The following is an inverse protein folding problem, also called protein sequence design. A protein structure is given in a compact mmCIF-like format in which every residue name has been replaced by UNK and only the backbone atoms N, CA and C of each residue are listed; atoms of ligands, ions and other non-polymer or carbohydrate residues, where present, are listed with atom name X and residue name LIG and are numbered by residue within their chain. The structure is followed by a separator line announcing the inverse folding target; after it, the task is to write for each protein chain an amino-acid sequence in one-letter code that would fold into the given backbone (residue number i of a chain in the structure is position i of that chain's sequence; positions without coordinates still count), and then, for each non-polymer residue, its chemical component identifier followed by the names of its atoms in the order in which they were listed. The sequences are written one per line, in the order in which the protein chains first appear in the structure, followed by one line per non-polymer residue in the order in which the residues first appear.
data_IF_116045863724
#
_entry.id   IF_116045863724
#
_cell.length_a   1.000
_cell.length_b   1.000
_cell.length_c   1.000
_cell.angle_alpha   90.00
_cell.angle_beta   90.00
_cell.angle_gamma   90.00
#
_symmetry.space_group_name_H-M   'P 1'
#
loop_
_entity.id
_entity.type
_entity.pdbx_description
1 polymer ?
#
# COMPACT_ATOMS: atom_id res chain seq x y z
N UNK A 1 10.93 26.91 -2.48
CA UNK A 1 10.98 26.36 -1.20
C UNK A 1 11.26 24.95 -1.14
N UNK A 2 12.26 24.45 -1.52
CA UNK A 2 12.47 22.47 -1.51
C UNK A 2 13.42 22.71 0.03
N UNK A 3 12.43 21.95 0.77
CA UNK A 3 13.00 21.84 2.28
C UNK A 3 13.29 20.05 2.35
N UNK A 4 14.59 19.80 1.97
CA UNK A 4 15.06 18.10 2.28
C UNK A 4 14.15 17.43 3.72
N UNK A 5 13.65 17.72 4.42
CA UNK A 5 13.12 17.26 5.68
C UNK A 5 12.04 16.88 5.03
N UNK A 6 11.13 17.57 4.05
CA UNK A 6 9.63 17.29 3.29
C UNK A 6 9.47 15.97 2.93
N UNK A 7 10.79 16.05 1.97
CA UNK A 7 10.62 15.16 0.88
C UNK A 7 10.98 13.65 1.46
N UNK A 8 12.65 13.82 2.32
CA UNK A 8 12.95 12.62 3.55
C UNK A 8 11.12 11.85 3.81
N UNK A 9 10.70 12.92 4.83
CA UNK A 9 9.79 12.42 5.49
C UNK A 9 8.47 12.02 4.40
N UNK A 10 8.22 11.67 3.45
CA UNK A 10 7.50 11.35 2.18
C UNK A 10 8.16 9.79 1.72
N UNK A 11 9.24 10.35 1.94
CA UNK A 11 9.82 9.03 1.42
C UNK A 11 9.84 8.17 2.63
N UNK A 12 10.52 8.10 3.57
CA UNK A 12 10.11 7.14 4.99
C UNK A 12 8.91 6.78 4.95
N UNK A 13 7.95 7.45 4.84
CA UNK A 13 6.46 7.27 4.76
C UNK A 13 6.15 6.03 4.10
N UNK A 14 6.83 6.45 2.80
CA UNK A 14 6.36 5.30 1.58
C UNK A 14 6.92 3.71 1.97
N UNK A 15 8.14 3.96 2.34
CA UNK A 15 9.28 2.76 2.81
C UNK A 15 8.83 2.30 3.89
N UNK A 16 8.13 2.54 4.80
CA UNK A 16 7.02 2.16 5.75
C UNK A 16 6.01 1.24 5.77
N UNK A 17 5.39 1.98 4.27
CA UNK A 17 4.30 1.68 4.14
C UNK A 17 4.22 0.63 3.16
N UNK A 18 5.51 -0.05 2.22
CA UNK A 18 5.97 -1.02 1.33
C UNK A 18 6.52 -1.66 2.28
N UNK A 19 6.85 -1.52 3.48
CA UNK A 19 7.54 -2.84 4.10
C UNK A 19 6.62 -3.58 5.04
N UNK A 20 5.37 -2.78 5.87
CA UNK A 20 4.56 -2.77 6.39
C UNK A 20 3.70 -4.24 5.36
N UNK A 21 3.10 -3.50 4.01
CA UNK A 21 2.55 -4.21 3.37
C UNK A 21 2.82 -5.76 3.01
N UNK A 22 4.06 -6.00 2.58
CA UNK A 22 5.25 -6.72 2.20
C UNK A 22 5.22 -7.85 3.35
N UNK A 23 5.40 -7.26 5.13
CA UNK A 23 5.69 -8.18 5.95
C UNK A 23 3.92 -8.84 6.27
N UNK A 24 2.84 -8.20 5.89
CA UNK A 24 1.32 -8.44 6.22
C UNK A 24 1.12 -9.51 4.89
N UNK A 25 1.68 -9.61 4.07
CA UNK A 25 1.48 -10.29 2.60
C UNK A 25 2.68 -11.72 3.11
N UNK A 26 3.90 -11.96 3.93
CA UNK A 26 4.54 -12.85 4.34
C UNK A 26 3.73 -13.48 5.31
N UNK A 27 2.60 -12.57 6.41
CA UNK A 27 2.69 -13.44 7.46
C UNK A 27 0.63 -14.38 7.15
N UNK A 28 0.67 -13.45 6.35
CA UNK A 28 -1.07 -13.99 5.94
C UNK A 28 -0.92 -14.28 4.07
N UNK A 29 0.12 -15.29 4.09
CA UNK A 29 0.45 -15.41 2.72
C UNK A 29 -0.67 -16.67 2.26
N UNK A 30 -1.24 -17.32 3.03
CA UNK A 30 -2.33 -18.22 2.95
C UNK A 30 -3.51 -17.67 1.83
N UNK A 31 -4.21 -16.89 3.07
CA UNK A 31 -5.07 -15.82 2.38
C UNK A 31 -4.67 -14.70 1.15
N UNK A 32 -3.22 -14.21 1.18
CA UNK A 32 -2.96 -13.53 0.14
C UNK A 32 -3.12 -14.26 -1.38
N UNK A 33 -2.42 -15.72 -1.16
CA UNK A 33 -2.60 -16.10 -2.59
C UNK A 33 -3.85 -16.28 -3.01
N UNK A 34 -4.64 -17.20 -2.06
CA UNK A 34 -6.64 -16.97 -2.53
C UNK A 34 -6.93 -15.65 -3.24
N UNK A 35 -6.74 -14.61 -2.18
CA UNK A 35 -7.01 -13.34 -3.13
C UNK A 35 -6.39 -12.91 -4.42
N UNK A 36 -5.32 -13.73 -4.70
CA UNK A 36 -4.64 -13.34 -6.08
C UNK A 36 -5.25 -14.36 -7.17
N UNK A 37 -5.52 -15.92 -6.74
CA UNK A 37 -6.24 -16.92 -7.32
C UNK A 37 -7.57 -16.45 -7.99
N UNK A 38 -8.29 -15.53 -6.64
CA UNK A 38 -10.03 -15.53 -6.96
C UNK A 38 -9.71 -13.90 -7.86
N UNK A 39 -9.10 -13.36 -8.25
CA UNK A 39 -8.71 -12.69 -9.86
C UNK A 39 -8.83 -13.56 -10.77
N UNK A 40 -8.74 -14.46 -11.31
CA UNK A 40 -8.92 -15.39 -12.11
C UNK A 40 -7.87 -15.30 -13.24
N UNK A 41 -7.16 -14.27 -13.31
CA UNK A 41 -6.26 -13.51 -14.20
C UNK A 41 -5.41 -14.23 -14.72
N UNK A 42 -5.23 -15.35 -13.84
CA UNK A 42 -3.47 -16.40 -14.13
C UNK A 42 -3.73 -17.76 -13.80
N UNK A 43 -3.54 -18.64 -14.58
CA UNK A 43 -3.85 -19.74 -14.24
C UNK A 43 -2.69 -20.21 -13.15
N UNK A 44 -3.67 -21.33 -12.19
CA UNK A 44 -3.43 -22.11 -10.77
C UNK A 44 -2.06 -22.05 -10.66
N UNK A 45 -1.27 -22.73 -11.67
CA UNK A 45 0.40 -22.82 -11.65
C UNK A 45 1.50 -21.58 -10.95
N UNK A 46 0.30 -20.22 -11.75
CA UNK A 46 1.27 -19.34 -12.00
C UNK A 46 1.24 -18.11 -10.38
N UNK A 47 0.31 -18.46 -9.68
CA UNK A 47 -0.76 -17.86 -9.10
C UNK A 47 0.61 -17.73 -7.74
N UNK A 48 1.14 -19.18 -7.28
CA UNK A 48 2.07 -18.76 -6.51
C UNK A 48 3.54 -17.85 -6.40
N UNK A 49 4.46 -18.15 -7.79
CA UNK A 49 5.46 -17.89 -7.72
C UNK A 49 5.23 -15.87 -8.28
N UNK A 50 3.55 -15.73 -9.07
CA UNK A 50 3.31 -13.99 -8.75
C UNK A 50 3.35 -13.66 -7.50
N UNK A 51 2.40 -14.34 -6.46
CA UNK A 51 2.64 -13.63 -4.92
C UNK A 51 3.49 -13.70 -4.55
N UNK A 52 4.55 -13.89 -4.93
CA UNK A 52 6.25 -14.56 -4.10
C UNK A 52 7.10 -12.78 -4.83
N UNK A 53 6.82 -12.52 -6.24
CA UNK A 53 7.37 -11.80 -7.09
C UNK A 53 6.41 -9.88 -6.09
N UNK A 54 5.35 -10.70 -5.93
CA UNK A 54 5.11 -9.04 -5.74
C UNK A 54 5.46 -8.57 -4.37
N UNK A 55 5.47 -9.73 -3.70
CA UNK A 55 6.16 -9.47 -1.99
C UNK A 55 7.96 -8.83 -2.48
N UNK A 56 8.22 -9.64 -3.09
CA UNK A 56 9.73 -9.19 -3.66
C UNK A 56 9.82 -8.01 -4.29
N UNK A 57 9.07 -7.73 -4.86
CA UNK A 57 9.13 -6.14 -5.55
C UNK A 57 8.72 -4.74 -4.63
N UNK A 58 7.71 -5.01 -3.97
CA UNK A 58 7.29 -4.30 -2.55
C UNK A 58 8.44 -4.00 -1.83
N UNK A 59 9.42 -5.28 -1.10
CA UNK A 59 10.61 -5.31 -0.43
C UNK A 59 11.49 -4.19 -1.26
N UNK A 60 11.76 -4.56 -2.57
CA UNK A 60 12.42 -3.69 -3.90
C UNK A 60 12.61 -2.59 -3.17
N UNK A 61 11.03 -2.17 -3.12
CA UNK A 61 10.53 -0.27 -3.04
C UNK A 61 10.91 0.18 -1.91
N UNK A 62 10.62 -0.99 -0.89
CA UNK A 62 10.77 -0.29 0.02
C UNK A 62 12.47 0.34 0.18
N UNK A 63 13.52 -0.97 0.30
CA UNK A 63 14.87 -0.59 -0.06
C UNK A 63 15.37 0.46 -0.86
N UNK A 64 14.43 0.95 -2.20
CA UNK A 64 14.90 2.23 -2.91
C UNK A 64 14.40 3.05 -2.31
N UNK A 65 13.88 3.47 -1.39
CA UNK A 65 13.73 4.74 -0.54
C UNK A 65 15.26 5.10 0.60
N UNK A 66 15.65 3.67 0.29
CA UNK A 66 16.57 3.40 1.98
C UNK A 66 17.96 3.86 1.06
N UNK A 67 18.45 3.66 0.05
CA UNK A 67 19.29 2.97 -1.12
C UNK A 67 20.12 3.87 -1.90
N UNK A 68 19.72 4.02 -3.12
CA UNK A 68 20.00 4.51 -4.74
C UNK A 68 18.94 4.82 -5.53
N UNK A 69 19.12 5.30 -6.42
CA UNK A 69 17.89 6.61 -6.85
C UNK A 69 16.39 6.78 -7.18
N UNK A 70 16.69 7.82 -6.43
CA UNK A 70 14.57 8.07 -5.90
C UNK A 70 13.88 7.74 -7.59
N UNK A 71 14.00 7.85 -8.96
CA UNK A 71 13.05 7.89 -9.84
C UNK A 71 12.83 6.08 -10.22
N UNK A 72 13.94 5.38 -10.27
CA UNK A 72 13.39 3.76 -10.55
C UNK A 72 12.40 3.82 -9.27
N UNK A 73 12.69 3.57 -8.10
CA UNK A 73 11.71 3.53 -6.78
C UNK A 73 10.92 3.85 -7.01
N UNK A 74 11.04 5.30 -7.63
CA UNK A 74 9.52 6.03 -7.40
C UNK A 74 8.14 5.33 -8.48
N UNK A 75 9.06 5.30 -9.44
CA UNK A 75 8.37 4.41 -10.82
C UNK A 75 7.74 2.99 -10.41
N UNK A 76 8.31 2.20 -9.72
CA UNK A 76 7.96 0.52 -8.96
C UNK A 76 6.99 0.91 -8.16
N UNK A 77 7.12 1.95 -7.36
CA UNK A 77 5.87 2.40 -6.29
C UNK A 77 4.89 2.61 -6.88
N UNK A 78 4.75 3.48 -7.67
CA UNK A 78 3.91 4.02 -8.78
C UNK A 78 2.89 2.66 -9.58
N UNK A 79 4.14 1.46 -9.85
CA UNK A 79 3.66 0.72 -10.98
C UNK A 79 3.24 -0.48 -10.06
N UNK A 80 3.02 -0.42 -8.36
CA UNK A 80 2.91 -1.35 -8.02
C UNK A 80 1.53 -1.25 -7.25
N UNK A 81 1.18 0.24 -6.98
CA UNK A 81 -0.12 1.13 -6.43
C UNK A 81 -1.30 0.81 -7.64
N UNK A 82 -0.34 1.16 -8.98
CA UNK A 82 -1.48 1.06 -10.22
C UNK A 82 -2.00 -0.42 -10.27
N UNK A 83 -1.09 -1.08 -10.35
CA UNK A 83 -1.61 -2.92 -10.69
C UNK A 83 -2.61 -3.27 -9.41
N UNK A 84 -2.35 -2.81 -8.41
CA UNK A 84 -2.96 -3.23 -7.01
C UNK A 84 -4.41 -2.71 -7.29
N UNK A 85 -4.49 -1.46 -7.72
CA UNK A 85 -5.76 -0.49 -7.77
C UNK A 85 -6.58 -1.15 -8.84
N UNK A 86 -5.81 -1.56 -10.08
CA UNK A 86 -6.18 -1.67 -10.95
C UNK A 86 -7.03 -3.51 -11.04
N UNK A 87 -6.28 -4.11 -10.04
CA UNK A 87 -7.01 -5.52 -9.97
C UNK A 87 -8.33 -5.42 -8.74
N UNK A 88 -8.57 -4.81 -7.82
CA UNK A 88 -9.63 -3.85 -7.03
C UNK A 88 -10.52 -3.66 -8.01
N UNK A 89 -10.16 -2.69 -8.64
CA UNK A 89 -11.21 -2.24 -9.85
C UNK A 89 -11.81 -3.38 -10.35
N UNK A 90 -11.02 -4.10 -10.95
CA UNK A 90 -11.50 -5.30 -11.95
C UNK A 90 -12.18 -6.12 -11.10
N UNK A 91 -12.01 -6.41 -9.87
CA UNK A 91 -12.84 -7.22 -8.96
C UNK A 91 -14.50 -6.26 -8.90
N UNK A 92 -14.15 -5.34 -8.27
CA UNK A 92 -15.44 -4.45 -8.01
C UNK A 92 -16.29 -4.46 -9.41
N UNK A 93 -15.99 -4.01 -10.75
CA UNK A 93 -16.38 -4.33 -11.59
C UNK A 93 -17.04 -5.75 -12.11
N UNK A 94 -16.37 -6.89 -11.73
CA UNK A 94 -16.87 -8.25 -11.63
C UNK A 94 -17.94 -8.43 -10.46
N UNK A 95 -18.62 -7.28 -10.11
CA UNK A 95 -19.71 -7.48 -9.20
C UNK A 95 -19.45 -8.64 -7.69
N UNK A 96 -18.29 -9.03 -7.48
CA UNK A 96 -17.62 -9.48 -6.59
C UNK A 96 -17.68 -8.75 -4.98
N UNK A 97 -19.08 -9.02 -5.08
CA UNK A 97 -18.82 -8.18 -3.31
C UNK A 97 -17.92 -8.11 -1.94
N UNK A 98 -17.45 -9.32 -2.37
CA UNK A 98 -17.10 -9.37 -0.88
C UNK A 98 -15.51 -9.71 -1.03
N UNK A 99 -14.32 -8.28 -1.10
CA UNK A 99 -13.00 -8.81 -1.63
C UNK A 99 -12.48 -9.43 -0.23
N UNK A 100 -11.67 -9.81 -0.12
CA UNK A 100 -10.66 -10.69 0.82
C UNK A 100 -9.17 -10.11 0.16
N UNK A 101 -8.46 -8.52 0.68
CA UNK A 101 -7.46 -8.04 0.48
C UNK A 101 -6.60 -9.08 1.10
N UNK A 102 -6.46 -9.85 2.32
CA UNK A 102 -5.43 -10.77 2.89
C UNK A 102 -4.80 -9.86 3.81
N UNK A 103 -4.49 -8.51 3.53
CA UNK A 103 -4.36 -7.57 4.57
C UNK A 103 -5.55 -7.47 6.21
N UNK A 104 -6.80 -7.42 5.63
CA UNK A 104 -7.68 -6.81 6.15
C UNK A 104 -8.41 -7.40 6.93
N UNK A 105 -9.11 -9.00 5.90
CA UNK A 105 -10.46 -9.40 6.00
C UNK A 105 -11.42 -9.12 5.09
N UNK A 106 -12.38 -10.08 5.72
CA UNK A 106 -13.47 -9.96 4.54
C UNK A 106 -13.92 -8.63 4.76
N UNK A 107 -14.23 -7.83 3.24
CA UNK A 107 -14.69 -6.66 3.12
C UNK A 107 -15.45 -6.64 2.15
N UNK A 108 -16.83 -5.80 2.15
CA UNK A 108 -17.81 -5.49 1.09
C UNK A 108 -17.78 -4.15 0.38
N UNK A 109 -17.99 -4.07 -0.80
CA UNK A 109 -18.16 -3.11 -2.00
C UNK A 109 -17.68 -1.72 -1.78
N UNK A 110 -17.92 -1.34 0.09
CA UNK A 110 -17.90 0.30 0.41
C UNK A 110 -16.82 0.54 0.65
N UNK A 111 -15.53 -0.13 1.32
CA UNK A 111 -14.25 -0.70 1.41
C UNK A 111 -13.83 -0.41 0.34
N UNK A 112 -13.62 -0.97 -0.79
CA UNK A 112 -12.85 -1.13 -1.98
C UNK A 112 -12.90 0.05 -2.90
N UNK A 113 -13.95 0.98 -2.59
CA UNK A 113 -14.07 2.34 -2.79
C UNK A 113 -13.14 3.10 -2.38
N UNK A 114 -13.01 3.02 -1.35
CA UNK A 114 -11.89 3.75 0.24
C UNK A 114 -10.54 3.59 -0.28
N UNK A 115 -10.59 2.38 -0.34
CA UNK A 115 -8.88 1.84 -0.92
C UNK A 115 -8.43 2.14 -2.17
N UNK A 116 -9.31 2.34 -3.03
CA UNK A 116 -9.05 3.30 -4.63
C UNK A 116 -8.69 4.16 -4.32
N UNK A 117 -9.65 4.86 -3.83
CA UNK A 117 -9.55 7.05 -3.79
C UNK A 117 -7.90 6.91 -2.41
N UNK A 118 -7.89 5.64 -1.20
CA UNK A 118 -6.65 6.10 -0.44
C UNK A 118 -5.41 5.94 -1.56
N UNK A 119 -5.46 4.86 -2.59
CA UNK A 119 -4.37 4.43 -3.41
C UNK A 119 -4.19 5.68 -4.31
N UNK A 120 -4.78 6.48 -4.99
CA UNK A 120 -5.20 7.30 -6.02
C UNK A 120 -4.57 8.35 -5.02
N UNK A 121 -5.21 9.07 -3.90
CA UNK A 121 -3.78 9.96 -3.40
C UNK A 121 -2.16 9.88 -3.59
N UNK A 122 -2.43 8.23 -2.54
CA UNK A 122 -0.73 7.79 -3.32
C UNK A 122 -0.09 8.09 -4.31
N UNK A 123 -0.99 7.26 -4.77
CA UNK A 123 -0.80 8.05 -6.48
C UNK A 123 0.08 9.19 -6.94
N UNK A 124 -0.54 10.24 -6.23
CA UNK A 124 -0.62 11.62 -6.59
C UNK A 124 0.49 11.96 -5.77
N UNK A 125 0.96 11.87 -4.46
CA UNK A 125 1.83 12.22 -3.92
C UNK A 125 2.94 11.59 -4.89
N UNK A 126 3.61 10.67 -5.13
CA UNK A 126 4.19 9.65 -5.66
C UNK A 126 4.52 10.63 -7.21
N UNK A 127 3.40 11.38 -8.05
CA UNK A 127 3.59 11.55 -8.95
C UNK A 127 3.97 13.41 -8.92
N UNK A 128 3.57 14.03 -7.51
CA UNK A 128 3.55 15.41 -7.29
C UNK A 128 5.02 15.16 -7.11
N UNK A 129 6.26 14.33 -6.22
CA UNK A 129 7.46 13.45 -6.03
C UNK A 129 8.66 13.50 -6.65
N UNK A 130 7.97 13.13 -8.14
CA UNK A 130 8.88 12.88 -9.04
C UNK A 130 8.99 14.23 -9.63
N UNK A 131 8.02 15.49 -9.72
CA UNK A 131 8.19 16.19 -10.35
C UNK A 131 9.28 17.74 -9.05
N UNK A 132 9.65 17.01 -8.18
CA UNK A 132 10.83 17.65 -7.31
C UNK A 132 11.85 17.79 -7.88
N UNK A 133 12.48 18.51 -7.69
CA UNK A 133 14.12 18.63 -7.86
C UNK A 133 14.62 17.36 -6.51
N UNK A 134 15.51 16.64 -7.32
CA UNK A 134 16.17 15.69 -6.24
C UNK A 134 16.92 16.61 -5.37
N UNK A 135 16.48 16.95 -4.13
CA UNK A 135 16.99 17.68 -3.15
C UNK A 135 18.35 16.68 -2.48
N UNK A 136 20.19 16.76 -2.53
CA UNK A 136 21.15 16.50 -1.81
C UNK A 136 20.32 15.62 -0.34
N UNK A 137 20.25 14.12 -1.00
CA UNK A 137 20.18 13.64 0.18
C UNK A 137 20.82 13.21 1.88
N UNK A 138 21.82 14.36 1.66
CA UNK A 138 22.72 14.30 2.88
C UNK A 138 22.60 15.10 3.83
N UNK A 139 21.05 14.74 4.59
CA UNK A 139 20.83 15.44 5.78
C UNK A 139 21.72 15.52 6.90
N UNK A 140 21.74 15.91 7.77
CA UNK A 140 22.50 15.80 9.26
C UNK A 140 21.74 14.71 9.84
N UNK A 141 22.80 13.57 10.70
CA UNK A 141 22.32 12.89 11.25
C UNK A 141 21.10 12.66 11.84
N UNK A 142 21.22 14.57 12.75
CA UNK A 142 19.71 14.72 13.54
C UNK A 142 18.18 14.83 12.41
N UNK A 143 18.51 15.23 11.19
CA UNK A 143 17.53 15.64 10.76
C UNK A 143 17.05 14.18 9.65
N UNK A 144 18.05 13.62 9.55
CA UNK A 144 17.76 11.78 8.87
C UNK A 144 16.86 11.10 10.48
N UNK A 145 17.41 11.22 11.53
CA UNK A 145 16.28 10.63 12.62
C UNK A 145 14.85 11.44 12.69
N UNK A 146 14.80 12.87 12.71
CA UNK A 146 13.66 13.52 12.98
C UNK A 146 12.56 13.19 11.51
N UNK A 147 13.14 13.26 10.53
CA UNK A 147 12.24 12.76 9.39
C UNK A 147 11.55 11.43 8.88
N UNK A 148 12.49 10.44 9.74
CA UNK A 148 12.11 9.16 9.90
C UNK A 148 11.04 8.86 10.88
N UNK A 149 11.38 9.76 12.05
CA UNK A 149 10.41 9.25 13.59
C UNK A 149 9.02 10.20 12.59
N UNK A 150 9.29 11.41 12.23
CA UNK A 150 7.91 12.04 11.29
C UNK A 150 7.15 11.24 10.71
N UNK A 151 7.92 10.76 9.89
CA UNK A 151 7.48 10.05 8.72
C UNK A 151 6.70 8.53 9.09
N UNK A 152 7.13 7.84 10.47
CA UNK A 152 6.56 6.50 11.17
C UNK A 152 5.22 6.67 11.55
N UNK A 153 5.35 8.48 12.53
CA UNK A 153 4.17 8.74 12.96
C UNK A 153 3.02 8.80 12.00
N UNK A 154 3.43 9.63 11.02
CA UNK A 154 2.31 9.67 9.86
C UNK A 154 1.86 7.82 9.49
N UNK A 155 3.21 7.32 9.25
CA UNK A 155 2.53 5.93 8.61
C UNK A 155 1.86 5.38 9.96
N UNK A 156 1.96 5.53 11.37
CA UNK A 156 1.28 5.01 12.18
C UNK A 156 -0.44 5.55 12.40
N UNK A 157 -0.23 6.75 12.68
CA UNK A 157 -1.64 7.39 12.26
C UNK A 157 -2.30 6.84 11.01
N UNK A 158 -1.83 6.76 9.69
CA UNK A 158 -2.66 6.49 8.40
C UNK A 158 -2.89 5.10 8.45
N UNK A 159 -1.43 4.12 9.07
CA UNK A 159 -2.89 2.66 9.41
C UNK A 159 -4.15 2.56 10.84
N UNK A 160 -3.53 3.21 11.49
CA UNK A 160 -4.68 3.56 12.97
C UNK A 160 -5.95 3.80 11.95
N UNK A 161 -6.08 4.67 11.30
CA UNK A 161 -7.18 5.48 10.92
C UNK A 161 -7.65 3.98 9.61
N UNK A 162 -7.20 3.40 8.74
CA UNK A 162 -7.24 2.34 8.24
C UNK A 162 -7.43 0.99 8.98
N UNK A 163 -7.38 0.79 10.14
CA UNK A 163 -7.71 -0.32 10.82
C UNK A 163 -9.32 -0.07 11.65
N UNK A 164 -9.28 1.48 11.81
CA UNK A 164 -10.57 1.99 12.77
C UNK A 164 -11.82 1.91 11.61
N UNK A 165 -11.47 2.30 10.33
CA UNK A 165 -12.33 2.20 8.97
C UNK A 165 -12.64 0.97 8.89
N UNK A 166 -12.15 -0.10 8.54
CA UNK A 166 -12.16 -1.61 8.57
C UNK A 166 -13.06 -2.05 9.34
N UNK A 167 -12.47 -1.79 10.86
CA UNK A 167 -13.72 -2.66 12.18
C UNK A 167 -15.45 -1.52 11.80
N UNK A 168 -15.27 -0.74 12.09
CA UNK A 168 -16.38 0.53 11.70
C UNK A 168 -17.21 -0.43 10.58
N UNK A 169 -16.47 -0.40 9.40
CA UNK A 169 -17.03 -1.81 8.45
C UNK A 169 -18.18 -2.93 9.08
N UNK A 170 -16.90 -3.57 9.61
CA UNK A 170 -17.39 -4.40 9.65
C UNK A 170 -18.45 -4.85 11.11
N UNK A 171 -18.43 -3.86 11.83
CA UNK A 171 -19.90 -3.82 12.50
C UNK A 171 -21.09 -3.37 12.42
N UNK A 172 -20.58 -2.51 11.35
CA UNK A 172 -22.32 -2.15 11.10
C UNK A 172 -22.90 -3.45 10.22
N UNK A 173 -21.66 -4.32 9.44
CA UNK A 173 -22.24 -5.46 8.57
C UNK A 173 -23.03 -6.88 9.13
N UNK A 174 -21.92 -6.57 10.66
CA UNK A 174 -22.79 -7.63 11.69
C UNK A 174 -24.25 -7.41 11.91
N UNK A 175 -24.39 -5.87 12.33
CA UNK A 175 -25.35 -5.34 12.43
C UNK A 175 -26.39 -5.37 11.76
N UNK A 176 -26.16 -5.50 10.20
CA UNK A 176 -27.34 -5.78 9.43
C UNK A 176 -27.60 -7.41 9.02
N UNK A 177 -26.93 -7.51 9.51
CA UNK A 177 -26.92 -9.36 9.07
C UNK A 177 -27.58 -10.12 10.19
N UNK A 178 -28.23 -9.22 11.18
CA UNK A 178 -28.66 -9.82 12.37
C UNK A 178 -30.19 -9.08 12.56
N UNK A 179 -30.35 -7.81 11.34
CA UNK A 179 -31.81 -7.64 11.28
C UNK A 179 -32.54 -7.72 9.70
N UNK A 180 -31.77 -8.59 8.72
CA UNK A 180 -32.19 -9.33 7.92
C UNK A 180 -32.43 -10.91 8.00
#
# INVERSE_FOLDING_TARGET
MNNPIFQNTIEYFFFDLFLYSAIQKILHFSPFTRSVEGYQLLPRYLVVPLSIFIILSEIGVAGSFLSIPTQAGLFLALFLLISFSVAILVNLLRGKKTIDCGCFGHSKEAYSWMILLRNIILCGILVLLSFLPSTPRFPTFWERIFSFWIGTIFFVIFSGWNQIITNASQALLKKKMLYD
#
